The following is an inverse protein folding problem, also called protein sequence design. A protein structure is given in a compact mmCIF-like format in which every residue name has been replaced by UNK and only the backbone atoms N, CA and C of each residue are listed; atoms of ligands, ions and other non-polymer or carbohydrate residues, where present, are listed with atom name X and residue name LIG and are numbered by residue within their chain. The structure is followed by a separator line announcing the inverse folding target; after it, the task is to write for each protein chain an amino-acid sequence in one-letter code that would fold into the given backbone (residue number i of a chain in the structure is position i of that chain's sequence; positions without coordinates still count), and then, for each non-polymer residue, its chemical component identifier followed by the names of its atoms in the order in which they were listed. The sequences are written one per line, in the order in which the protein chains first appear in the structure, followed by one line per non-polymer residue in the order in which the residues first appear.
data_IF_284268156965
#
_entry.id   IF_284268156965
#
_cell.length_a   1.000
_cell.length_b   1.000
_cell.length_c   1.000
_cell.angle_alpha   90.00
_cell.angle_beta   90.00
_cell.angle_gamma   90.00
#
_symmetry.space_group_name_H-M   'P 1'
#
loop_
_entity.id
_entity.type
_entity.pdbx_description
1 polymer ?
#
# COMPACT_ATOMS: atom_id res chain seq x y z
N UNK A 1 16.46 49.90 -36.64
CA UNK A 1 16.11 51.41 -36.72
C UNK A 1 14.62 51.23 -36.88
N UNK A 2 13.49 51.55 -36.23
CA UNK A 2 13.01 52.15 -35.59
C UNK A 2 12.15 53.15 -36.06
N UNK A 3 11.22 53.10 -36.17
CA UNK A 3 10.38 54.28 -35.84
C UNK A 3 8.70 53.99 -35.81
N UNK A 4 8.04 53.78 -34.64
CA UNK A 4 6.15 54.17 -34.87
C UNK A 4 5.85 54.82 -34.43
N UNK A 5 4.83 55.92 -35.08
CA UNK A 5 3.52 56.25 -33.87
C UNK A 5 2.25 56.36 -35.11
N UNK A 6 1.42 55.59 -34.35
CA UNK A 6 0.17 56.36 -34.06
C UNK A 6 -0.16 57.00 -35.32
N UNK A 7 -2.04 57.45 -35.13
CA UNK A 7 -2.82 57.00 -34.09
C UNK A 7 -3.98 56.85 -35.14
N UNK A 8 -5.28 56.33 -35.00
CA UNK A 8 -6.61 56.57 -35.02
C UNK A 8 -7.68 56.18 -34.14
N UNK A 9 -8.25 56.48 -32.97
CA UNK A 9 -9.20 56.16 -32.42
C UNK A 9 -10.95 56.13 -32.76
N UNK A 10 -11.64 55.59 -32.14
CA UNK A 10 -13.42 55.49 -32.27
C UNK A 10 -13.73 53.86 -32.90
N UNK A 11 -14.33 53.32 -32.36
CA UNK A 11 -15.64 53.37 -31.54
C UNK A 11 -15.62 52.91 -30.01
N UNK A 12 -16.06 53.27 -29.10
CA UNK A 12 -17.27 53.29 -28.18
C UNK A 12 -17.88 51.91 -28.04
N UNK A 13 -18.35 51.48 -26.78
CA UNK A 13 -18.95 51.60 -25.62
C UNK A 13 -18.72 50.23 -24.52
N UNK A 14 -18.36 50.55 -23.37
CA UNK A 14 -18.70 50.01 -22.58
C UNK A 14 -19.92 48.97 -22.19
N UNK A 15 -19.14 48.24 -21.50
CA UNK A 15 -20.29 47.60 -20.34
C UNK A 15 -19.81 47.01 -19.22
N UNK A 16 -19.91 47.08 -18.20
CA UNK A 16 -20.05 46.72 -16.63
C UNK A 16 -19.23 45.24 -15.96
N UNK A 17 -18.19 45.32 -15.61
CA UNK A 17 -17.82 45.10 -14.21
C UNK A 17 -19.07 44.29 -13.59
N UNK A 18 -19.00 42.86 -13.04
CA UNK A 18 -17.55 42.42 -11.76
C UNK A 18 -17.54 41.56 -11.63
N UNK A 19 -15.94 41.60 -11.26
CA UNK A 19 -15.64 40.50 -10.35
C UNK A 19 -16.16 39.25 -9.66
N UNK A 20 -15.62 38.11 -10.64
CA UNK A 20 -15.62 36.48 -10.37
C UNK A 20 -15.32 36.85 -8.75
N UNK A 21 -16.62 36.67 -8.59
CA UNK A 21 -16.40 36.42 -7.42
C UNK A 21 -16.33 35.22 -6.28
N UNK A 22 -15.23 34.73 -5.88
CA UNK A 22 -14.97 33.29 -5.49
C UNK A 22 -16.50 32.57 -4.47
N UNK A 23 -16.85 32.03 -5.44
CA UNK A 23 -17.88 31.04 -4.40
C UNK A 23 -17.37 30.04 -3.84
N UNK A 24 -17.13 31.00 -2.29
CA UNK A 24 -17.50 30.47 -0.87
C UNK A 24 -18.47 29.97 -0.69
N UNK A 25 -19.39 28.81 -1.24
CA UNK A 25 -20.35 27.73 -0.22
C UNK A 25 -18.75 26.89 -0.12
N UNK A 26 -18.73 26.65 1.61
CA UNK A 26 -17.89 25.97 2.52
C UNK A 26 -19.91 25.05 2.34
N UNK A 27 -19.38 24.23 1.45
CA UNK A 27 -20.72 22.82 1.75
C UNK A 27 -20.41 22.02 2.40
N UNK A 28 -21.79 21.32 3.32
CA UNK A 28 -21.69 20.59 4.22
C UNK A 28 -20.03 19.05 3.87
N UNK A 29 -20.51 19.18 2.82
CA UNK A 29 -19.77 18.18 1.72
C UNK A 29 -18.13 18.03 2.02
N UNK A 30 -17.83 19.54 1.94
CA UNK A 30 -16.73 20.46 2.04
C UNK A 30 -15.73 20.23 3.46
N UNK A 31 -16.69 19.90 4.62
CA UNK A 31 -16.17 19.62 5.81
C UNK A 31 -15.99 18.48 5.69
N UNK A 32 -17.08 17.79 5.83
CA UNK A 32 -17.38 15.79 5.40
C UNK A 32 -16.26 15.59 4.62
N UNK A 33 -15.72 16.02 3.32
CA UNK A 33 -14.78 15.76 2.75
C UNK A 33 -12.81 15.48 3.58
N UNK A 34 -13.44 17.29 4.09
CA UNK A 34 -12.03 17.48 4.87
C UNK A 34 -12.13 16.44 6.09
N UNK A 35 -12.78 16.25 6.67
CA UNK A 35 -13.08 15.28 7.53
C UNK A 35 -12.16 13.95 7.55
N UNK A 36 -12.93 13.22 6.66
CA UNK A 36 -12.32 11.96 6.08
C UNK A 36 -11.06 11.75 5.49
N UNK A 37 -10.55 13.12 4.83
CA UNK A 37 -9.37 13.21 4.39
C UNK A 37 -8.28 12.91 5.43
N UNK A 38 -8.98 13.63 7.35
CA UNK A 38 -8.07 13.75 7.94
C UNK A 38 -7.20 15.18 7.89
N UNK A 39 -8.17 16.30 6.96
CA UNK A 39 -7.06 17.50 6.92
C UNK A 39 -7.96 17.83 7.29
N UNK A 40 -9.25 18.16 8.25
CA UNK A 40 -9.76 19.10 8.77
C UNK A 40 -9.12 19.70 10.19
N UNK A 41 -9.49 20.98 10.51
CA UNK A 41 -8.24 21.43 11.50
C UNK A 41 -8.43 20.80 13.30
N UNK A 42 -9.90 20.65 13.30
CA UNK A 42 -10.34 19.82 14.48
C UNK A 42 -10.32 18.30 14.47
N UNK A 43 -11.40 17.91 13.65
CA UNK A 43 -11.79 16.39 13.71
C UNK A 43 -10.80 15.70 12.92
N UNK A 44 -10.19 15.89 12.09
CA UNK A 44 -9.30 15.08 11.26
C UNK A 44 -8.83 14.32 11.48
N UNK A 45 -7.43 14.36 12.44
CA UNK A 45 -6.87 13.66 13.06
C UNK A 45 -7.86 12.96 14.44
N UNK A 46 -8.52 12.94 14.67
CA UNK A 46 -9.10 12.16 15.73
C UNK A 46 -10.46 11.11 14.61
N UNK A 47 -10.70 11.60 14.01
CA UNK A 47 -11.79 10.58 12.85
C UNK A 47 -10.04 10.03 12.18
N UNK A 48 -9.33 9.89 11.50
CA UNK A 48 -8.21 9.69 11.34
C UNK A 48 -7.64 8.28 12.46
N UNK A 49 -7.10 8.74 13.87
CA UNK A 49 -7.08 7.68 14.54
C UNK A 49 -8.22 6.67 14.87
N UNK A 50 -9.49 6.79 15.00
CA UNK A 50 -10.71 6.46 15.32
C UNK A 50 -11.21 5.08 14.15
N UNK A 51 -10.65 5.45 12.62
CA UNK A 51 -11.05 5.04 11.82
C UNK A 51 -9.48 3.53 11.47
N UNK A 52 -8.20 4.04 12.25
CA UNK A 52 -7.34 3.35 12.21
C UNK A 52 -7.54 2.47 13.38
N UNK A 53 -7.90 2.75 14.31
CA UNK A 53 -7.70 2.09 15.76
C UNK A 53 -8.51 0.95 15.18
N UNK A 54 -10.16 1.12 14.85
CA UNK A 54 -10.62 -0.11 14.44
C UNK A 54 -10.69 -0.77 13.33
N UNK A 55 -9.43 -0.43 12.19
CA UNK A 55 -8.80 -1.36 11.42
C UNK A 55 -7.52 -2.23 12.13
N UNK A 56 -7.09 -1.83 13.31
CA UNK A 56 -6.37 -2.34 14.33
C UNK A 56 -6.76 -3.37 15.01
N UNK A 57 -8.46 -3.05 15.73
CA UNK A 57 -8.84 -3.77 16.75
C UNK A 57 -9.60 -5.50 15.69
N UNK A 58 -10.12 -4.35 14.69
CA UNK A 58 -10.44 -5.88 13.59
C UNK A 58 -9.59 -6.86 12.84
N UNK A 59 -8.19 -6.01 13.25
CA UNK A 59 -7.24 -7.33 12.50
C UNK A 59 -6.77 -8.32 13.13
N UNK A 60 -6.67 -7.72 13.95
CA UNK A 60 -6.49 -8.52 15.83
C UNK A 60 -7.82 -9.67 15.98
N UNK A 61 -9.10 -9.50 16.24
CA UNK A 61 -10.11 -9.94 16.19
C UNK A 61 -10.38 -11.26 15.23
N UNK A 62 -10.07 -11.01 14.04
CA UNK A 62 -9.49 -11.80 12.70
C UNK A 62 -8.83 -12.91 13.10
N UNK A 63 -7.84 -12.49 13.42
CA UNK A 63 -6.63 -13.23 14.46
C UNK A 63 -6.87 -14.28 15.47
N UNK A 64 -7.65 -13.66 16.11
CA UNK A 64 -8.74 -14.70 17.29
C UNK A 64 -9.29 -15.49 16.71
N UNK A 65 -10.43 -15.19 15.76
CA UNK A 65 -10.76 -15.99 15.47
C UNK A 65 -10.63 -16.92 14.56
N UNK A 66 -9.33 -17.31 14.33
CA UNK A 66 -8.79 -18.12 13.73
C UNK A 66 -8.23 -19.55 14.82
N UNK A 67 -8.26 -18.72 15.84
CA UNK A 67 -7.70 -20.18 16.93
C UNK A 67 -9.17 -20.66 17.34
N UNK A 68 -8.39 -22.11 17.33
CA UNK A 68 -9.07 -23.69 17.27
C UNK A 68 -10.00 -23.51 19.04
N UNK A 69 -11.26 -23.77 18.94
CA UNK A 69 -11.71 -24.40 20.64
C UNK A 69 -12.12 -23.16 21.58
N UNK A 70 -12.56 -22.14 20.70
CA UNK A 70 -12.85 -20.94 21.62
C UNK A 70 -14.64 -21.04 22.08
N UNK A 71 -14.80 -20.77 22.89
CA UNK A 71 -15.94 -20.87 23.82
C UNK A 71 -17.02 -19.60 22.97
N UNK A 72 -18.33 -20.54 23.02
CA UNK A 72 -19.38 -20.28 21.94
C UNK A 72 -19.49 -18.27 21.90
N UNK A 73 -19.42 -18.23 23.16
CA UNK A 73 -19.37 -16.78 23.65
C UNK A 73 -18.38 -16.02 22.98
N UNK A 74 -17.42 -16.54 23.05
CA UNK A 74 -15.93 -15.29 22.13
C UNK A 74 -16.40 -15.75 20.85
N UNK A 75 -17.44 -16.67 20.25
CA UNK A 75 -17.27 -16.27 18.80
C UNK A 75 -18.44 -15.87 18.64
N UNK A 76 -19.46 -15.76 19.26
CA UNK A 76 -20.57 -14.60 19.14
C UNK A 76 -20.40 -12.87 19.58
N UNK A 77 -19.51 -12.87 20.49
CA UNK A 77 -19.15 -11.55 20.96
C UNK A 77 -18.38 -10.92 19.11
N UNK A 78 -17.16 -11.68 18.53
CA UNK A 78 -16.44 -11.44 17.88
C UNK A 78 -17.61 -11.49 16.52
N UNK A 79 -18.21 -11.76 16.51
CA UNK A 79 -19.38 -11.82 15.40
C UNK A 79 -20.03 -11.05 15.44
N UNK A 80 -20.93 -10.36 16.58
CA UNK A 80 -21.35 -8.91 16.49
C UNK A 80 -20.54 -7.70 16.27
N UNK A 81 -19.15 -7.75 16.95
CA UNK A 81 -18.10 -6.64 16.60
C UNK A 81 -17.41 -6.77 14.92
N UNK A 82 -17.05 -7.62 14.43
CA UNK A 82 -17.12 -8.03 12.83
C UNK A 82 -18.54 -7.20 12.16
N UNK A 83 -19.77 -7.23 12.70
CA UNK A 83 -20.86 -6.53 12.38
C UNK A 83 -20.99 -5.31 12.45
N UNK A 84 -20.54 -4.80 13.80
CA UNK A 84 -20.20 -3.80 14.18
C UNK A 84 -19.65 -2.53 12.94
N UNK A 85 -17.85 -2.98 13.17
CA UNK A 85 -16.89 -2.79 12.23
C UNK A 85 -17.45 -2.57 10.75
N UNK A 86 -18.14 -3.50 10.05
CA UNK A 86 -18.70 -3.59 9.12
C UNK A 86 -19.46 -2.44 8.73
N UNK A 87 -19.98 -2.39 9.96
CA UNK A 87 -21.69 -0.69 9.46
C UNK A 87 -20.40 0.26 9.31
N UNK A 88 -19.94 0.49 10.49
CA UNK A 88 -19.16 1.50 10.38
C UNK A 88 -18.26 1.85 9.26
N UNK A 89 -17.55 0.70 8.62
CA UNK A 89 -16.47 0.84 7.22
C UNK A 89 -17.39 1.19 6.10
N UNK A 90 -19.08 0.40 6.26
CA UNK A 90 -19.73 0.66 5.05
C UNK A 90 -20.48 2.56 5.32
N UNK A 91 -20.64 2.64 6.48
CA UNK A 91 -21.04 4.21 5.96
C UNK A 91 -20.16 4.96 6.25
N UNK A 92 -18.79 4.62 6.54
CA UNK A 92 -17.13 5.29 5.67
C UNK A 92 -17.51 5.43 3.99
N UNK A 93 -17.31 4.18 3.71
CA UNK A 93 -17.22 3.91 2.13
C UNK A 93 -18.42 4.64 1.69
N UNK A 94 -19.66 4.31 2.11
CA UNK A 94 -21.04 5.38 1.66
C UNK A 94 -21.19 6.97 1.66
N UNK A 95 -20.21 7.81 2.34
CA UNK A 95 -20.17 8.87 2.88
C UNK A 95 -19.02 9.57 1.99
N UNK A 96 -18.20 8.40 1.69
CA UNK A 96 -17.39 8.94 0.54
C UNK A 96 -17.77 9.10 -0.96
N UNK A 97 -18.20 7.68 -1.25
CA UNK A 97 -19.25 7.75 -2.72
C UNK A 97 -20.06 9.20 -2.44
N UNK A 98 -20.95 9.83 -1.48
CA UNK A 98 -21.75 10.66 -1.76
C UNK A 98 -20.82 12.25 -2.13
N UNK A 99 -19.65 12.07 -1.62
CA UNK A 99 -18.76 13.61 -1.21
C UNK A 99 -17.89 13.41 -2.64
N UNK A 100 -17.79 12.54 -2.75
CA UNK A 100 -16.43 12.35 -3.94
C UNK A 100 -17.68 13.00 -5.37
N UNK A 101 -16.94 14.09 -5.91
CA UNK A 101 -16.94 14.56 -7.32
C UNK A 101 -17.14 13.36 -8.45
N UNK A 102 -16.61 12.70 -8.82
CA UNK A 102 -16.78 11.69 -9.48
C UNK A 102 -17.10 10.54 -8.91
N UNK A 103 -18.40 10.34 -8.46
CA UNK A 103 -18.51 8.96 -7.91
C UNK A 103 -18.10 7.61 -8.48
N UNK A 104 -18.34 7.63 -9.97
CA UNK A 104 -18.05 6.35 -10.43
C UNK A 104 -16.62 5.92 -10.23
N UNK A 105 -15.64 7.24 -10.73
CA UNK A 105 -14.14 7.30 -10.38
C UNK A 105 -13.48 6.99 -9.54
N UNK A 106 -14.62 7.40 -8.30
CA UNK A 106 -14.27 6.82 -6.76
C UNK A 106 -14.06 5.35 -6.61
N UNK A 107 -15.60 4.95 -7.11
CA UNK A 107 -15.60 3.32 -7.10
C UNK A 107 -14.66 2.55 -7.87
N UNK A 108 -14.19 2.68 -8.75
CA UNK A 108 -13.53 1.88 -9.56
C UNK A 108 -11.86 2.75 -9.29
N UNK A 109 -11.70 3.68 -8.15
CA UNK A 109 -10.40 3.99 -7.89
C UNK A 109 -9.57 2.55 -6.53
N UNK A 110 -8.29 2.32 -6.90
CA UNK A 110 -7.26 1.72 -5.85
C UNK A 110 -8.26 1.95 -4.35
N UNK A 111 -8.56 2.98 -4.01
CA UNK A 111 -8.70 2.75 -2.83
C UNK A 111 -10.48 2.56 -2.20
N UNK A 112 -11.37 3.07 -3.20
CA UNK A 112 -12.27 2.66 -3.92
C UNK A 112 -13.12 1.14 -3.95
N UNK A 113 -11.97 0.42 -4.58
CA UNK A 113 -12.21 -1.50 -4.52
C UNK A 113 -11.44 -1.50 -3.55
N UNK A 114 -10.70 -1.27 -2.58
CA UNK A 114 -10.27 -1.78 -1.33
C UNK A 114 -11.40 -1.68 -0.20
N UNK A 115 -12.23 -0.54 -0.50
CA UNK A 115 -13.23 0.00 1.00
C UNK A 115 -14.43 -0.84 0.08
N UNK A 116 -14.45 -1.37 -0.83
CA UNK A 116 -15.67 -2.06 -1.20
C UNK A 116 -15.19 -3.84 -1.05
N UNK A 117 -14.16 -3.96 -1.28
CA UNK A 117 -13.63 -5.59 -0.82
C UNK A 117 -13.64 -5.92 0.72
N UNK A 118 -13.68 -4.81 1.27
CA UNK A 118 -13.37 -4.88 2.58
C UNK A 118 -14.77 -5.27 3.08
N UNK A 119 -15.70 -4.57 2.75
CA UNK A 119 -16.97 -5.23 3.56
C UNK A 119 -18.11 -5.69 2.69
N UNK A 120 -17.36 -6.46 1.22
CA UNK A 120 -18.09 -7.17 0.33
C UNK A 120 -18.42 -8.65 0.81
N UNK A 121 -17.81 -9.23 1.89
CA UNK A 121 -17.59 -10.41 2.49
C UNK A 121 -19.07 -10.49 3.38
N UNK A 122 -19.06 -9.43 4.33
CA UNK A 122 -20.10 -9.87 5.01
C UNK A 122 -21.41 -9.48 4.19
N UNK A 123 -21.57 -8.76 3.35
CA UNK A 123 -22.53 -8.34 2.64
C UNK A 123 -23.58 -9.68 1.82
N UNK A 124 -22.36 -10.45 1.02
CA UNK A 124 -22.20 -12.09 0.41
C UNK A 124 -23.04 -12.52 1.20
N UNK A 125 -22.30 -13.01 2.54
CA UNK A 125 -22.89 -13.76 3.46
C UNK A 125 -24.34 -13.63 4.22
N UNK A 126 -24.84 -12.73 4.02
CA UNK A 126 -26.30 -12.46 4.23
C UNK A 126 -27.18 -12.14 3.46
N UNK A 127 -26.73 -11.96 2.26
CA UNK A 127 -27.78 -12.32 0.99
C UNK A 127 -28.41 -13.50 0.54
N UNK A 128 -26.88 -13.99 -0.08
CA UNK A 128 -26.65 -15.32 -0.68
C UNK A 128 -27.11 -16.48 0.69
N UNK A 129 -27.19 -16.19 2.20
CA UNK A 129 -27.52 -16.83 2.90
C UNK A 129 -26.61 -18.30 3.44
N UNK A 130 -26.61 -19.19 4.50
CA UNK A 130 -25.84 -20.03 4.62
C UNK A 130 -26.27 -20.96 4.34
N UNK A 131 -27.22 -21.19 3.25
CA UNK A 131 -27.31 -22.32 2.68
C UNK A 131 -27.12 -22.87 1.05
N UNK A 132 -26.52 -21.41 0.13
CA UNK A 132 -26.71 -21.74 -1.12
C UNK A 132 -25.25 -21.30 -1.67
N UNK A 133 -24.41 -20.88 -0.73
CA UNK A 133 -23.18 -20.76 -1.18
C UNK A 133 -22.11 -21.81 -0.52
N UNK A 134 -20.94 -22.80 -1.52
CA UNK A 134 -20.02 -23.48 -0.86
C UNK A 134 -19.68 -23.18 0.43
N UNK A 135 -19.55 -23.95 1.44
CA UNK A 135 -18.40 -23.58 2.09
C UNK A 135 -16.96 -22.86 2.26
N UNK A 136 -16.62 -23.18 1.01
CA UNK A 136 -15.28 -22.75 0.72
C UNK A 136 -15.35 -21.84 0.26
N UNK A 137 -16.17 -21.48 -0.62
CA UNK A 137 -16.18 -20.04 -1.26
C UNK A 137 -16.28 -18.77 0.06
N UNK A 138 -17.64 -18.99 0.31
CA UNK A 138 -17.52 -18.06 1.55
C UNK A 138 -16.39 -18.12 2.63
N UNK A 139 -15.99 -19.21 2.87
CA UNK A 139 -14.31 -19.25 3.87
C UNK A 139 -13.59 -18.16 2.94
N UNK A 140 -13.01 -18.46 1.65
CA UNK A 140 -11.91 -18.17 0.86
C UNK A 140 -12.37 -16.50 0.79
N UNK A 141 -13.84 -16.31 0.87
CA UNK A 141 -14.01 -15.06 0.67
C UNK A 141 -13.93 -13.89 2.24
N UNK A 142 -13.82 -14.74 3.31
CA UNK A 142 -13.31 -13.79 4.55
C UNK A 142 -11.87 -13.63 4.42
N UNK A 143 -10.89 -14.15 3.23
CA UNK A 143 -9.72 -13.47 3.07
C UNK A 143 -9.85 -12.19 2.80
N UNK A 144 -10.91 -11.42 2.18
CA UNK A 144 -10.88 -10.24 1.31
C UNK A 144 -11.10 -9.35 2.74
N UNK A 145 -11.56 -9.75 3.91
CA UNK A 145 -11.60 -8.94 5.36
C UNK A 145 -9.77 -8.86 5.56
N UNK A 146 -8.55 -9.47 4.98
CA UNK A 146 -7.40 -8.51 5.34
C UNK A 146 -7.20 -7.53 4.54
N UNK A 147 -8.04 -7.49 3.07
CA UNK A 147 -7.67 -6.05 2.75
C UNK A 147 -8.33 -4.74 3.38
N UNK A 148 -8.93 -5.00 4.43
CA UNK A 148 -9.12 -3.68 5.32
C UNK A 148 -7.84 -2.94 5.97
N UNK A 149 -6.71 -4.02 6.00
CA UNK A 149 -5.60 -3.38 6.46
C UNK A 149 -4.94 -2.05 5.44
N UNK A 150 -5.07 -2.90 3.86
CA UNK A 150 -4.48 -1.53 3.19
C UNK A 150 -5.20 -0.22 3.53
N UNK A 151 -6.69 -0.12 3.93
CA UNK A 151 -7.04 1.01 4.09
C UNK A 151 -6.11 1.72 5.32
N UNK A 152 -5.31 1.90 6.05
CA UNK A 152 -4.10 2.08 6.39
C UNK A 152 -3.62 3.37 5.56
N UNK A 153 -3.22 2.31 4.67
CA UNK A 153 -2.24 2.86 3.76
C UNK A 153 -2.50 4.22 3.14
N UNK A 154 -4.06 4.55 3.01
CA UNK A 154 -4.67 5.97 2.80
C UNK A 154 -4.22 7.13 3.76
N UNK A 155 -4.38 6.69 5.44
CA UNK A 155 -4.44 7.96 6.41
C UNK A 155 -2.80 7.85 6.65
N UNK A 156 -1.99 7.97 5.56
CA UNK A 156 -0.46 8.47 5.89
C UNK A 156 0.04 9.41 4.84
N UNK A 157 0.39 10.04 5.06
CA UNK A 157 1.35 10.73 4.56
C UNK A 157 2.71 9.97 4.20
N UNK A 158 3.18 9.01 5.05
CA UNK A 158 4.54 8.20 4.57
C UNK A 158 3.81 7.13 3.06
N UNK A 159 2.38 6.82 3.04
CA UNK A 159 2.24 6.33 1.94
C UNK A 159 2.85 6.68 0.56
N UNK A 160 1.94 8.02 0.47
CA UNK A 160 2.48 8.94 -0.74
C UNK A 160 3.94 9.15 -1.19
N UNK A 161 4.77 9.27 0.09
CA UNK A 161 5.75 9.30 0.11
C UNK A 161 6.63 8.40 -0.53
N UNK A 162 6.34 7.00 0.22
CA UNK A 162 6.71 5.46 -0.69
C UNK A 162 6.25 5.70 -2.43
N UNK A 163 5.05 5.54 -2.46
CA UNK A 163 4.53 5.52 -3.95
C UNK A 163 5.48 6.57 -4.84
N UNK A 164 6.07 7.77 -4.40
CA UNK A 164 6.54 8.61 -4.85
C UNK A 164 8.15 8.01 -5.22
N UNK A 165 8.09 7.79 -4.21
CA UNK A 165 9.69 6.65 -4.04
C UNK A 165 9.62 5.86 -5.25
N UNK A 166 8.50 4.87 -4.88
CA UNK A 166 8.51 3.80 -5.87
C UNK A 166 8.71 4.21 -7.41
N UNK A 167 8.21 5.16 -7.68
CA UNK A 167 7.90 5.50 -8.87
C UNK A 167 8.92 6.21 -9.47
N UNK A 168 10.20 6.23 -8.84
CA UNK A 168 11.10 7.33 -8.75
C UNK A 168 12.56 6.10 -8.82
N UNK A 169 12.63 5.03 -8.39
CA UNK A 169 13.23 4.04 -8.53
C UNK A 169 12.76 2.51 -9.28
N UNK A 170 11.53 2.82 -9.94
CA UNK A 170 11.12 1.17 -10.32
C UNK A 170 11.87 1.01 -11.80
N UNK A 171 12.39 1.48 -11.97
CA UNK A 171 12.82 0.79 -13.57
C UNK A 171 14.62 0.29 -12.63
N UNK A 172 15.20 1.15 -11.91
CA UNK A 172 16.21 0.20 -11.39
C UNK A 172 15.76 -1.04 -10.44
N UNK A 173 14.70 -0.87 -9.53
CA UNK A 173 14.34 -2.09 -8.98
C UNK A 173 14.08 -3.29 -10.01
N UNK A 174 13.32 -2.99 -10.58
CA UNK A 174 12.68 -4.13 -11.95
C UNK A 174 13.98 -4.65 -12.33
N UNK A 175 15.01 -4.20 -12.90
CA UNK A 175 16.60 -4.55 -13.47
C UNK A 175 16.68 -5.17 -12.63
N UNK A 176 17.42 -4.87 -11.25
CA UNK A 176 17.78 -5.59 -10.21
C UNK A 176 16.94 -6.66 -10.15
N UNK A 177 15.99 -6.30 -9.27
CA UNK A 177 15.00 -7.61 -9.19
C UNK A 177 15.03 -8.65 -10.56
N UNK A 178 15.17 -8.88 -11.53
CA UNK A 178 14.84 -9.50 -12.48
C UNK A 178 16.74 -10.31 -12.69
N UNK A 179 17.62 -9.20 -12.40
CA UNK A 179 19.17 -9.90 -12.32
C UNK A 179 19.08 -11.17 -11.01
N UNK A 180 18.32 -10.16 -9.63
CA UNK A 180 18.81 -10.84 -8.20
C UNK A 180 17.98 -12.82 -8.72
N UNK A 181 16.47 -13.01 -9.45
CA UNK A 181 16.16 -13.66 -10.20
C UNK A 181 16.77 -14.62 -10.63
N UNK A 182 17.81 -14.16 -11.82
CA UNK A 182 18.72 -14.94 -12.50
C UNK A 182 19.40 -15.10 -11.78
N UNK A 183 20.38 -14.63 -10.93
CA UNK A 183 21.48 -15.32 -10.01
C UNK A 183 20.42 -16.32 -9.06
N UNK A 184 19.51 -16.35 -8.23
CA UNK A 184 18.89 -17.20 -7.73
C UNK A 184 18.82 -18.38 -8.03
N UNK A 185 18.74 -18.23 -9.75
CA UNK A 185 18.22 -19.86 -10.31
C UNK A 185 19.35 -20.26 -10.80
N UNK A 186 20.58 -19.36 -11.07
CA UNK A 186 22.10 -20.02 -11.28
C UNK A 186 22.35 -20.41 -9.81
N UNK A 187 22.01 -19.92 -8.93
CA UNK A 187 22.93 -20.46 -7.77
C UNK A 187 22.55 -21.49 -7.35
N UNK A 188 20.74 -21.95 -7.65
CA UNK A 188 20.21 -23.02 -7.36
C UNK A 188 20.83 -23.94 -8.37
N UNK A 189 20.79 -24.03 -10.01
CA UNK A 189 21.37 -24.72 -10.62
C UNK A 189 22.86 -25.37 -10.10
N UNK A 190 23.62 -24.53 -9.40
CA UNK A 190 25.03 -24.84 -9.14
C UNK A 190 25.38 -25.81 -7.82
N UNK A 191 24.60 -25.55 -7.13
CA UNK A 191 24.19 -25.95 -5.68
C UNK A 191 23.53 -27.47 -5.59
N UNK A 192 22.27 -27.51 -6.45
CA UNK A 192 21.98 -29.01 -7.10
C UNK A 192 22.91 -30.19 -7.48
N UNK A 193 24.01 -29.40 -8.77
CA UNK A 193 25.02 -30.07 -9.01
C UNK A 193 25.83 -30.85 -8.35
N UNK A 194 26.30 -29.83 -6.75
CA UNK A 194 27.37 -30.19 -6.12
C UNK A 194 26.81 -31.11 -4.94
N UNK A 195 25.47 -30.59 -4.59
CA UNK A 195 25.02 -31.46 -3.66
C UNK A 195 23.75 -32.66 -4.02
N UNK A 196 23.39 -32.65 -4.70
CA UNK A 196 22.36 -33.88 -5.12
C UNK A 196 22.90 -35.06 -5.05
N UNK A 197 24.30 -35.11 -5.88
CA UNK A 197 24.85 -36.73 -5.48
C UNK A 197 24.87 -36.78 -4.25
N UNK A 198 24.81 -35.90 -3.09
CA UNK A 198 25.85 -36.69 -1.62
C UNK A 198 24.41 -36.21 -0.85
N UNK A 199 22.62 -36.01 -1.45
CA UNK A 199 21.88 -35.18 -0.72
C UNK A 199 20.46 -35.49 -1.59
N UNK A 200 19.87 -36.44 -2.33
CA UNK A 200 19.26 -36.66 -3.29
C UNK A 200 17.79 -36.47 -2.80
N UNK A 201 17.83 -36.50 -1.19
CA UNK A 201 16.50 -36.28 -1.03
C UNK A 201 15.93 -34.81 -0.56
N UNK A 202 17.07 -34.21 0.02
CA UNK A 202 17.11 -32.69 0.05
C UNK A 202 17.35 -31.90 -0.68
N UNK A 203 18.10 -31.97 -1.81
CA UNK A 203 18.15 -31.38 -2.73
C UNK A 203 17.79 -32.03 -4.17
N UNK A 204 16.41 -32.17 -4.32
CA UNK A 204 15.65 -33.42 -5.20
C UNK A 204 15.44 -32.72 -6.28
N UNK A 205 15.61 -31.67 -6.56
CA UNK A 205 15.16 -30.39 -8.15
C UNK A 205 16.38 -29.45 -7.60
N UNK A 206 16.45 -28.73 -8.78
CA UNK A 206 16.51 -27.44 -8.96
C UNK A 206 15.75 -26.47 -8.25
N UNK A 207 14.49 -26.65 -7.97
CA UNK A 207 13.13 -26.02 -7.29
C UNK A 207 13.27 -25.87 -5.65
N UNK A 208 13.86 -27.41 -5.15
CA UNK A 208 14.18 -27.74 -4.01
C UNK A 208 15.76 -26.84 -3.27
N UNK A 209 16.49 -26.90 -4.94
CA UNK A 209 18.05 -26.12 -4.52
C UNK A 209 17.66 -24.07 -4.35
N UNK A 210 16.58 -24.29 -5.09
CA UNK A 210 15.89 -22.82 -5.18
C UNK A 210 15.39 -22.34 -3.63
N UNK A 211 14.78 -23.25 -3.18
CA UNK A 211 14.13 -22.64 -1.84
C UNK A 211 15.52 -22.85 -0.54
N UNK A 212 16.68 -23.40 -1.02
CA UNK A 212 17.64 -23.25 -0.20
C UNK A 212 18.30 -21.95 -0.72
N UNK A 213 18.94 -21.89 -1.72
CA UNK A 213 19.15 -20.36 -2.45
C UNK A 213 18.44 -19.18 -1.62
N UNK A 214 17.37 -19.05 -2.17
CA UNK A 214 16.50 -18.11 -1.92
C UNK A 214 16.80 -18.03 -0.01
N UNK A 215 16.48 -18.61 0.95
CA UNK A 215 16.33 -18.66 2.27
C UNK A 215 17.62 -18.18 2.72
N UNK A 216 19.21 -18.37 1.81
CA UNK A 216 20.50 -18.33 2.05
C UNK A 216 21.18 -17.13 1.30
N UNK A 217 20.40 -16.45 0.35
CA UNK A 217 20.33 -15.09 -0.06
C UNK A 217 19.75 -13.86 0.52
N UNK A 218 18.67 -14.48 1.11
CA UNK A 218 17.95 -13.63 2.02
C UNK A 218 18.40 -13.95 3.24
N UNK A 219 19.49 -14.47 3.61
CA UNK A 219 20.24 -14.12 4.67
C UNK A 219 19.21 -15.01 5.98
N UNK A 220 18.03 -15.60 5.72
CA UNK A 220 16.99 -16.24 6.23
C UNK A 220 17.76 -17.18 7.33
N UNK A 221 17.96 -18.56 6.62
CA UNK A 221 18.86 -19.90 6.46
C UNK A 221 18.36 -20.38 7.91
N UNK A 222 16.82 -21.30 7.65
CA UNK A 222 16.19 -21.78 8.66
C UNK A 222 16.94 -23.02 9.06
N UNK A 223 18.06 -23.46 8.51
CA UNK A 223 18.83 -24.84 8.88
C UNK A 223 18.27 -25.79 8.43
N UNK A 224 17.05 -26.36 7.59
CA UNK A 224 15.97 -27.20 7.15
C UNK A 224 17.41 -28.00 5.96
N UNK A 225 17.67 -27.32 5.43
CA UNK A 225 18.59 -27.63 4.49
C UNK A 225 19.52 -27.46 3.90
N UNK A 226 21.19 -27.96 3.64
CA UNK A 226 22.05 -27.25 3.65
C UNK A 226 23.66 -27.94 3.55
N UNK A 227 24.10 -27.57 2.38
CA UNK A 227 25.30 -28.40 1.90
C UNK A 227 26.53 -28.80 2.92
N UNK A 228 26.50 -30.09 2.52
CA UNK A 228 27.49 -31.13 2.77
C UNK A 228 28.66 -31.29 2.57
N UNK A 229 29.20 -31.10 0.83
CA UNK A 229 29.97 -31.39 0.18
C UNK A 229 31.08 -30.10 0.67
N UNK A 230 32.30 -30.28 0.14
CA UNK A 230 33.28 -29.62 -0.14
C UNK A 230 32.76 -28.65 -0.62
N UNK A 231 32.56 -28.91 -1.79
CA UNK A 231 32.74 -27.81 -3.08
C UNK A 231 31.06 -26.86 -2.98
N UNK A 232 30.14 -28.18 -2.45
CA UNK A 232 28.99 -26.88 -1.91
C UNK A 232 28.77 -25.94 -1.02
N UNK A 233 30.01 -25.65 -0.33
CA UNK A 233 30.41 -25.21 1.05
C UNK A 233 31.28 -23.93 0.51
N UNK A 234 32.00 -24.48 0.05
CA UNK A 234 32.76 -23.24 -1.06
C UNK A 234 32.09 -22.54 -2.05
N UNK A 235 31.41 -22.86 -2.28
CA UNK A 235 29.93 -21.99 -3.04
C UNK A 235 29.21 -21.45 -2.27
N UNK A 236 28.59 -21.78 -1.73
CA UNK A 236 27.45 -21.18 -0.44
C UNK A 236 28.77 -19.85 0.48
N UNK A 237 30.06 -20.31 0.73
CA UNK A 237 31.12 -18.70 0.87
C UNK A 237 30.64 -17.92 -0.27
N UNK A 238 31.07 -17.83 -1.29
CA UNK A 238 31.08 -17.06 -2.56
C UNK A 238 29.95 -16.35 -2.75
N UNK A 239 28.79 -16.91 -2.22
CA UNK A 239 27.03 -16.71 -2.63
C UNK A 239 26.54 -15.89 -1.18
N UNK A 240 27.67 -15.88 -0.17
CA UNK A 240 27.50 -14.89 0.77
C UNK A 240 27.60 -13.79 -0.22
N UNK A 241 28.73 -13.19 -0.73
CA UNK A 241 29.00 -11.82 -1.30
C UNK A 241 28.19 -11.30 -1.82
N UNK A 242 27.91 -12.32 -3.07
CA UNK A 242 26.44 -12.34 -4.14
C UNK A 242 25.30 -11.63 -3.52
N UNK A 243 25.16 -12.08 -2.07
CA UNK A 243 23.75 -11.88 -1.18
C UNK A 243 23.86 -10.63 -0.89
N UNK A 244 24.78 -10.00 -0.40
CA UNK A 244 25.11 -8.79 0.39
C UNK A 244 24.42 -7.85 -0.60
N UNK A 245 25.11 -7.87 -1.99
CA UNK A 245 25.02 -6.67 -2.84
C UNK A 245 23.47 -7.02 -3.78
N UNK A 246 22.96 -8.50 -3.48
CA UNK A 246 21.97 -8.34 -4.05
C UNK A 246 20.75 -7.55 -2.87
N UNK A 247 20.74 -7.03 -1.60
CA UNK A 247 19.84 -7.13 -0.55
C UNK A 247 20.85 -5.60 -0.46
N UNK A 248 21.87 -5.01 -0.44
CA UNK A 248 22.50 -3.46 -0.50
C UNK A 248 22.00 -2.51 -1.46
N UNK A 249 21.73 -3.10 -2.88
CA UNK A 249 21.15 -1.87 -3.74
C UNK A 249 19.69 -1.98 -3.55
N UNK A 250 18.81 -2.42 -3.58
CA UNK A 250 17.54 -2.21 -3.49
C UNK A 250 17.04 -1.09 -2.23
N UNK A 251 18.01 -1.22 -0.99
CA UNK A 251 17.86 -0.80 0.10
C UNK A 251 18.23 0.73 0.08
N UNK A 252 19.70 1.07 -1.00
CA UNK A 252 20.43 1.85 -0.89
C UNK A 252 19.20 3.21 -1.79
N UNK A 253 18.99 2.43 -2.82
CA UNK A 253 17.74 3.03 -3.74
C UNK A 253 16.83 3.63 -3.02
N UNK A 254 15.95 2.88 -2.55
CA UNK A 254 14.96 3.33 -1.70
C UNK A 254 15.39 4.46 -0.81
N UNK A 255 16.19 4.28 -0.02
CA UNK A 255 16.31 5.32 0.88
C UNK A 255 17.18 6.26 0.69
N UNK A 256 18.14 6.25 -0.83
CA UNK A 256 18.35 7.81 -1.28
C UNK A 256 16.87 8.52 -1.88
N UNK A 257 16.07 7.82 -2.95
CA UNK A 257 14.61 8.03 -3.18
C UNK A 257 13.78 8.83 -1.80
N UNK A 258 13.48 8.45 -0.91
CA UNK A 258 12.93 8.92 0.28
C UNK A 258 13.55 9.92 1.08
N UNK A 259 14.71 10.19 0.84
CA UNK A 259 16.10 11.24 1.12
C UNK A 259 15.58 12.47 0.29
N UNK A 260 15.36 12.45 -0.86
CA UNK A 260 15.56 13.61 -1.86
C UNK A 260 13.92 13.67 -1.63
N UNK A 261 13.01 12.68 -1.45
CA UNK A 261 11.46 13.77 -1.55
C UNK A 261 11.63 14.42 -0.19
N UNK A 262 12.31 14.01 1.20
CA UNK A 262 12.17 14.66 2.22
C UNK A 262 12.69 16.07 2.10
N UNK A 263 13.95 16.22 1.52
CA UNK A 263 14.46 17.56 1.05
C UNK A 263 13.83 18.53 0.39
N UNK A 264 12.87 18.06 -0.82
CA UNK A 264 12.35 19.02 -1.55
C UNK A 264 10.92 19.43 -0.48
N UNK A 265 10.44 18.37 0.60
CA UNK A 265 9.46 19.00 1.26
C UNK A 265 9.96 19.80 1.77
N UNK A 266 11.37 19.58 2.62
CA UNK A 266 11.64 20.75 3.74
C UNK A 266 11.75 22.12 2.94
N UNK A 267 12.51 21.92 2.13
CA UNK A 267 12.48 23.46 1.16
C UNK A 267 11.09 24.26 0.61
N UNK A 268 10.62 23.50 0.10
CA UNK A 268 9.09 24.06 0.01
C UNK A 268 8.20 24.22 1.28
N UNK A 269 8.27 23.60 2.39
CA UNK A 269 8.25 24.37 3.73
C UNK A 269 9.02 25.88 4.19
N UNK A 270 10.14 26.36 3.88
CA UNK A 270 10.87 27.11 4.17
C UNK A 270 10.19 28.19 2.82
N UNK A 271 10.16 28.18 1.64
CA UNK A 271 9.39 28.97 1.04
C UNK A 271 8.39 29.53 0.99
N UNK A 272 7.22 28.46 1.36
CA UNK A 272 6.25 28.49 2.11
C UNK A 272 5.38 29.60 3.31
N UNK A 273 6.81 29.42 4.25
CA UNK A 273 6.72 30.55 5.54
C UNK A 273 7.57 31.99 4.87
N UNK A 274 8.46 31.89 4.21
CA UNK A 274 8.72 33.37 4.06
C UNK A 274 8.07 34.14 3.15
N UNK A 275 6.72 32.95 2.01
CA UNK A 275 5.52 34.15 1.34
C UNK A 275 4.73 34.99 2.00
N UNK A 276 5.01 34.28 3.64
CA UNK A 276 3.68 34.56 4.23
C UNK A 276 4.06 36.06 5.68
N UNK A 277 5.08 36.23 5.07
CA UNK A 277 5.89 37.52 5.88
C UNK A 277 6.00 38.37 5.18
N UNK A 278 5.25 39.14 4.11
CA UNK A 278 5.42 40.44 3.36
C UNK A 278 5.56 41.70 4.73
N UNK A 279 6.80 42.31 4.76
CA UNK A 279 6.86 43.81 5.70
C UNK A 279 6.07 44.46 5.32
#
# INVERSE_FOLDING_TARGET
MSDHPAQAQSDAAADHHPHGRPHRHHSWKEHVDTALHGRHPRFGRFFELFLLTIIAISSIAMGIETIPGLPFWTYSALAIMDTVFVAVFTAEYVLRIIVAENRRQYVFSFYGIIDLLSILPFFIGLFLGRSVVDLKLVRTLRLFRLLRMFKLARYTKATDRLVKAWKIVREEVIVFGAAALIVLYVCAMVIYQFEHPAQPEAFSSVFDAMWWAAITLTTVGYGDVYPVTAMGRIFTVLMLFVALGIIAIPTGLVSSALTSLRGVEAEKAKEGVADKDPT
#
